data_IF_627574272550
#
_entry.id   IF_627574272550
#
_cell.length_a   1.000
_cell.length_b   1.000
_cell.length_c   1.000
_cell.angle_alpha   90.00
_cell.angle_beta   90.00
_cell.angle_gamma   90.00
#
_symmetry.space_group_name_H-M   'P 1'
#
loop_
_entity.id
_entity.type
_entity.pdbx_description
1 polymer ?
#
# COMPACT_ATOMS: atom_id res chain seq x y z
N UNK A 1 16.12 26.58 20.91
CA UNK A 1 14.57 27.04 20.13
C UNK A 1 14.33 25.20 19.54
N UNK A 2 12.75 24.84 19.73
CA UNK A 2 13.18 23.15 19.88
C UNK A 2 11.77 23.10 18.62
N UNK A 3 12.01 22.70 17.05
CA UNK A 3 10.66 22.87 16.41
C UNK A 3 10.38 21.36 16.82
N UNK A 4 8.59 21.20 16.73
CA UNK A 4 8.34 19.91 16.98
C UNK A 4 8.76 19.08 15.55
N UNK A 5 9.52 18.42 15.25
CA UNK A 5 9.20 17.24 14.25
C UNK A 5 7.67 16.33 15.00
N UNK A 6 7.01 17.39 13.49
CA UNK A 6 5.78 16.39 13.44
C UNK A 6 6.32 14.98 12.92
N UNK A 7 6.84 13.98 13.92
CA UNK A 7 6.36 12.68 13.53
C UNK A 7 5.13 12.37 13.00
N UNK A 8 4.96 12.33 11.52
CA UNK A 8 3.70 11.84 10.66
C UNK A 8 3.76 10.05 11.43
N UNK A 9 2.95 9.58 12.26
CA UNK A 9 3.29 7.84 12.70
C UNK A 9 3.05 7.07 12.02
N UNK A 10 1.93 7.65 10.88
CA UNK A 10 0.80 5.95 10.06
C UNK A 10 0.87 6.14 8.79
N UNK A 11 2.12 6.54 7.70
CA UNK A 11 1.52 6.64 6.32
C UNK A 11 2.95 6.35 5.44
N UNK A 12 4.12 6.70 6.11
CA UNK A 12 5.38 6.96 4.96
C UNK A 12 6.08 5.89 4.82
N UNK A 13 5.71 4.31 5.29
CA UNK A 13 6.29 3.07 4.63
C UNK A 13 5.33 2.73 3.25
N UNK A 14 4.62 2.75 3.59
CA UNK A 14 3.35 2.37 2.49
C UNK A 14 4.26 3.07 0.97
N UNK A 15 4.30 4.00 1.15
CA UNK A 15 4.54 4.81 -0.60
C UNK A 15 6.01 4.23 -0.91
N UNK A 16 6.87 4.36 -0.07
CA UNK A 16 8.11 3.57 -0.94
C UNK A 16 8.06 2.13 -1.55
N UNK A 17 7.07 1.18 -0.96
CA UNK A 17 6.59 0.20 -1.20
C UNK A 17 5.50 0.12 -1.97
N UNK A 18 4.44 0.90 -2.54
CA UNK A 18 3.97 1.34 -4.24
C UNK A 18 5.09 1.77 -4.69
N UNK A 19 5.44 2.45 -4.99
CA UNK A 19 6.17 2.99 -6.30
C UNK A 19 7.44 1.62 -6.46
N UNK A 20 8.19 1.30 -5.37
CA UNK A 20 8.97 -0.26 -5.92
C UNK A 20 8.16 -1.31 -6.50
N UNK A 21 6.88 -1.14 -6.43
CA UNK A 21 5.67 -2.32 -6.86
C UNK A 21 5.66 -1.61 -8.10
N UNK A 22 5.02 0.04 -8.45
CA UNK A 22 5.01 0.33 -9.84
C UNK A 22 6.43 0.03 -10.92
N UNK A 23 7.45 0.09 -10.01
CA UNK A 23 8.45 0.09 -10.59
C UNK A 23 8.93 -1.37 -11.40
N UNK A 24 8.80 -2.41 -10.70
CA UNK A 24 8.58 -4.00 -10.80
C UNK A 24 7.81 -4.52 -12.18
N UNK A 25 6.04 -3.53 -11.78
CA UNK A 25 5.40 -3.83 -12.55
C UNK A 25 5.60 -3.75 -14.11
N UNK A 26 6.12 -1.80 -13.94
CA UNK A 26 6.95 -1.47 -15.58
C UNK A 26 8.00 -2.25 -15.80
N UNK A 27 8.50 -2.59 -15.22
CA UNK A 27 10.05 -3.74 -15.67
C UNK A 27 9.30 -5.11 -16.38
N UNK A 28 8.14 -5.50 -16.47
CA UNK A 28 7.74 -6.73 -17.00
C UNK A 28 6.37 -6.05 -17.89
N UNK A 29 6.30 -4.91 -18.21
CA UNK A 29 5.90 -4.43 -19.57
C UNK A 29 4.38 -3.70 -18.52
N UNK A 30 4.17 -3.84 -17.60
CA UNK A 30 2.92 -3.31 -17.08
C UNK A 30 2.76 -1.97 -16.35
N UNK A 31 2.53 -1.01 -16.63
CA UNK A 31 1.78 0.35 -16.70
C UNK A 31 1.51 0.25 -15.53
N UNK A 32 1.40 1.10 -14.26
CA UNK A 32 0.68 1.03 -12.81
C UNK A 32 0.39 2.73 -12.69
N UNK A 33 -1.46 3.07 -12.94
CA UNK A 33 -1.62 4.31 -11.98
C UNK A 33 -1.16 4.21 -10.67
N UNK A 34 0.15 5.09 -10.45
CA UNK A 34 0.08 5.29 -8.58
C UNK A 34 -1.00 5.76 -7.63
N UNK A 35 -1.70 6.70 -7.99
CA UNK A 35 -2.49 7.72 -7.50
C UNK A 35 -4.13 6.60 -7.41
N UNK A 36 -3.95 5.73 -8.52
CA UNK A 36 -5.25 5.00 -8.58
C UNK A 36 -4.99 3.86 -8.09
N UNK A 37 -3.90 3.58 -7.68
CA UNK A 37 -3.33 2.10 -6.93
C UNK A 37 -3.76 2.52 -5.48
N UNK A 38 -3.45 3.74 -4.96
CA UNK A 38 -3.49 3.67 -3.21
C UNK A 38 -4.81 3.83 -3.29
N UNK A 39 -5.95 4.90 -4.23
CA UNK A 39 -7.27 5.29 -3.65
C UNK A 39 -8.42 3.96 -5.07
N UNK A 40 -7.98 3.26 -5.31
CA UNK A 40 -9.13 2.17 -5.72
C UNK A 40 -8.65 0.83 -5.54
N UNK A 41 -8.90 0.32 -4.44
CA UNK A 41 -8.71 -1.56 -3.67
C UNK A 41 -8.96 -2.75 -5.09
N UNK A 42 -10.41 -2.76 -5.76
CA UNK A 42 -10.08 -3.34 -6.84
C UNK A 42 -9.32 -3.13 -7.60
N UNK A 43 -8.42 -2.14 -8.25
CA UNK A 43 -7.06 -2.02 -9.30
C UNK A 43 -6.01 -2.08 -9.22
N UNK A 44 -5.85 -2.18 -6.99
CA UNK A 44 -4.80 -2.85 -6.23
C UNK A 44 -5.00 -4.09 -6.51
N UNK A 45 -6.09 -4.55 -5.70
CA UNK A 45 -6.11 -6.37 -5.83
C UNK A 45 -5.89 -7.10 -7.75
N UNK A 46 -6.52 -6.22 -8.29
CA UNK A 46 -5.93 -6.71 -9.95
C UNK A 46 -4.36 -6.63 -10.79
N UNK A 47 -4.22 -5.37 -9.59
CA UNK A 47 -2.48 -5.40 -9.89
C UNK A 47 -1.75 -6.38 -9.61
N UNK A 48 -1.98 -7.19 -7.66
CA UNK A 48 -2.04 -7.67 -7.19
C UNK A 48 -1.30 -8.96 -8.06
N UNK A 49 -3.03 -9.54 -8.41
CA UNK A 49 -3.28 -11.02 -8.81
C UNK A 49 -2.25 -10.81 -10.26
N UNK A 50 -1.68 -9.98 -10.67
CA UNK A 50 -0.71 -9.62 -11.90
C UNK A 50 0.65 -10.14 -11.48
N UNK A 51 1.01 -9.68 -10.16
CA UNK A 51 1.67 -9.55 -9.51
C UNK A 51 2.11 -11.39 -9.07
N UNK A 52 1.80 -11.43 -8.31
CA UNK A 52 1.97 -13.31 -8.01
C UNK A 52 1.70 -13.93 -9.32
N UNK A 53 1.13 -13.83 -10.32
CA UNK A 53 1.12 -14.34 -11.30
C UNK A 53 2.32 -14.48 -12.18
N UNK A 54 2.99 -13.71 -12.42
CA UNK A 54 4.40 -13.24 -13.21
C UNK A 54 5.91 -14.18 -12.55
N UNK A 55 6.43 -14.39 -13.77
CA UNK A 55 7.58 -15.12 -13.49
C UNK A 55 8.68 -14.45 -12.58
N UNK A 56 8.53 -13.37 -11.87
CA UNK A 56 9.28 -12.41 -11.29
C UNK A 56 9.20 -12.67 -9.65
N UNK A 57 10.26 -13.72 -9.46
CA UNK A 57 9.97 -13.85 -7.94
C UNK A 57 9.91 -13.23 -6.72
N UNK A 58 10.71 -11.50 -6.85
CA UNK A 58 11.26 -10.58 -6.23
C UNK A 58 9.31 -9.80 -6.67
N UNK A 59 8.49 -9.80 -7.88
CA UNK A 59 7.86 -9.47 -8.10
C UNK A 59 6.03 -9.70 -7.36
N UNK A 60 6.52 -11.17 -7.10
CA UNK A 60 5.37 -11.95 -6.35
C UNK A 60 5.54 -11.66 -5.00
N UNK A 61 6.73 -11.42 -4.12
CA UNK A 61 7.26 -11.50 -2.71
C UNK A 61 7.01 -10.25 -2.56
N UNK A 62 6.91 -8.87 -3.28
CA UNK A 62 6.51 -7.69 -2.80
C UNK A 62 5.01 -7.72 -3.15
N UNK A 63 4.13 -8.45 -4.15
CA UNK A 63 2.81 -8.22 -4.06
C UNK A 63 2.13 -8.80 -2.54
N UNK A 64 2.98 -9.86 -2.36
CA UNK A 64 2.47 -10.36 -0.72
C UNK A 64 2.77 -9.55 0.45
N UNK A 65 4.04 -9.08 0.29
CA UNK A 65 4.19 -7.79 1.46
C UNK A 65 3.32 -6.27 1.02
N UNK A 66 2.58 -5.97 -0.09
CA UNK A 66 1.53 -5.09 0.15
C UNK A 66 0.45 -5.51 0.61
N UNK A 67 -0.09 -6.97 -0.10
CA UNK A 67 -1.49 -7.35 0.85
C UNK A 67 -1.13 -7.60 1.98
N UNK A 68 -0.18 -7.79 2.65
CA UNK A 68 0.08 -7.96 4.11
C UNK A 68 0.16 -6.10 4.60
N UNK A 69 0.05 -5.03 4.32
CA UNK A 69 -0.04 -3.84 4.56
C UNK A 69 -1.13 -3.57 4.59
N UNK A 70 -2.68 -3.99 3.17
CA UNK A 70 -3.50 -3.53 3.01
C UNK A 70 -4.78 -4.02 4.34
N UNK A 71 -4.12 -5.60 4.81
CA UNK A 71 -4.76 -5.68 5.94
C UNK A 71 -4.44 -4.88 7.34
N UNK A 72 -3.60 -4.29 7.77
CA UNK A 72 -3.06 -3.44 8.39
C UNK A 72 -3.74 -2.17 8.12
N UNK A 73 -3.70 -1.55 7.09
CA UNK A 73 -4.56 -0.43 7.24
C UNK A 73 -5.89 -0.43 6.71
N UNK A 74 -6.71 -1.88 6.46
CA UNK A 74 -8.09 -2.00 6.58
C UNK A 74 -8.67 -2.03 8.13
N UNK A 75 -7.60 -2.64 9.09
CA UNK A 75 -8.19 -2.73 10.60
C UNK A 75 -7.80 -1.79 11.36
N UNK A 76 -6.86 -0.76 10.76
CA UNK A 76 -7.06 1.06 11.30
C UNK A 76 -7.79 1.25 11.07
N UNK A 77 -8.33 1.38 9.88
CA UNK A 77 -9.19 2.60 9.51
C UNK A 77 -10.67 1.57 10.16
N UNK A 78 -10.97 0.88 10.52
CA UNK A 78 -11.63 0.27 11.96
C UNK A 78 -11.61 0.61 12.82
N UNK A 79 -10.67 1.07 13.70
CA UNK A 79 -10.45 1.29 14.27
C UNK A 79 -10.91 3.20 14.79
N UNK A 80 -10.46 3.71 13.77
CA UNK A 80 -10.97 5.07 13.79
C UNK A 80 -12.56 5.50 13.92
N UNK A 81 -13.46 4.48 13.52
CA UNK A 81 -14.39 4.75 13.20
C UNK A 81 -15.12 4.30 14.72
N UNK A 82 -14.52 3.74 15.77
CA UNK A 82 -14.93 3.33 16.89
C UNK A 82 -14.50 4.24 18.32
N UNK A 83 -14.59 5.71 17.99
CA UNK A 83 -14.70 6.48 18.92
C UNK A 83 -15.93 6.63 19.56
N UNK A 84 -16.19 6.10 19.98
CA UNK A 84 -17.51 6.75 21.40
C UNK A 84 -17.49 7.97 22.34
N UNK A 85 -17.87 8.89 21.23
CA UNK A 85 -18.37 10.16 22.13
C UNK A 85 -19.28 9.93 23.19
N UNK A 86 -18.87 9.43 24.50
CA UNK A 86 -19.92 9.62 25.67
C UNK A 86 -19.92 11.42 26.69
N UNK A 87 -20.52 11.93 26.55
CA UNK A 87 -21.02 12.77 26.83
C UNK A 87 -20.59 13.18 28.74
#
# INVERSE_FOLDING_TARGET
MNTPHIQDPEGSDGFPNMVAFKWLMAGIGWRVDLPRLRSDKAYMEECLQRALRSDSELLQKRGVEMLGLQRGLDAHCDAAIAVPIST
#
